data_IF_565345249260
#
_entry.id   IF_565345249260
#
_cell.length_a   1.000
_cell.length_b   1.000
_cell.length_c   1.000
_cell.angle_alpha   90.00
_cell.angle_beta   90.00
_cell.angle_gamma   90.00
#
_symmetry.space_group_name_H-M   'P 1'
#
loop_
_entity.id
_entity.type
_entity.pdbx_description
1 polymer ?
#
# COMPACT_ATOMS: atom_id res chain seq x y z
N UNK A 1 -52.48 6.08 -1.78
CA UNK A 1 -50.54 6.03 -1.41
C UNK A 1 -50.46 6.71 -2.94
N UNK A 2 -50.23 8.42 -2.62
CA UNK A 2 -49.39 9.00 -3.52
C UNK A 2 -48.69 8.12 -4.34
N UNK A 3 -48.48 8.46 -5.62
CA UNK A 3 -47.18 7.76 -6.40
C UNK A 3 -46.01 8.66 -5.93
N UNK A 4 -45.43 8.29 -5.32
CA UNK A 4 -43.77 8.56 -5.16
C UNK A 4 -43.42 9.43 -5.62
N UNK A 5 -43.18 10.79 -6.26
CA UNK A 5 -42.32 11.37 -7.32
C UNK A 5 -41.46 10.36 -7.66
N UNK A 6 -41.37 8.92 -8.68
CA UNK A 6 -40.24 8.81 -9.07
C UNK A 6 -39.26 9.22 -9.60
N UNK A 7 -39.33 10.99 -10.56
CA UNK A 7 -38.35 11.64 -11.27
C UNK A 7 -37.21 12.01 -10.08
N UNK A 8 -37.46 12.68 -9.28
CA UNK A 8 -36.15 12.72 -8.77
C UNK A 8 -34.83 11.43 -8.54
N UNK A 9 -35.42 9.95 -8.45
CA UNK A 9 -34.62 8.77 -8.34
C UNK A 9 -34.26 8.84 -9.59
N UNK A 10 -35.07 8.14 -10.43
CA UNK A 10 -34.91 8.08 -11.97
C UNK A 10 -33.70 8.91 -12.15
N UNK A 11 -33.49 10.49 -12.00
CA UNK A 11 -32.61 11.18 -12.44
C UNK A 11 -31.53 10.82 -11.66
N UNK A 12 -31.80 9.90 -10.31
CA UNK A 12 -30.47 9.78 -9.89
C UNK A 12 -29.51 9.06 -10.33
N UNK A 13 -30.75 8.03 -10.96
CA UNK A 13 -29.99 6.55 -11.15
C UNK A 13 -29.25 7.09 -12.33
N UNK A 14 -29.95 8.20 -13.49
CA UNK A 14 -29.12 8.50 -14.44
C UNK A 14 -27.71 9.35 -14.26
N UNK A 15 -28.13 9.94 -13.55
CA UNK A 15 -26.72 10.74 -13.25
C UNK A 15 -25.31 9.58 -12.48
N UNK A 16 -25.99 8.71 -12.13
CA UNK A 16 -24.76 7.95 -11.66
C UNK A 16 -24.46 6.47 -12.90
N UNK A 17 -25.21 6.49 -13.64
CA UNK A 17 -25.10 5.11 -14.92
C UNK A 17 -24.16 6.65 -15.57
N UNK A 18 -24.07 7.99 -16.02
CA UNK A 18 -23.16 8.67 -16.70
C UNK A 18 -22.04 8.70 -15.84
N UNK A 19 -21.74 8.73 -14.22
CA UNK A 19 -20.69 8.98 -13.62
C UNK A 19 -19.60 7.29 -14.11
N UNK A 20 -20.69 6.10 -14.58
CA UNK A 20 -20.49 5.08 -14.18
C UNK A 20 -19.17 4.67 -15.72
N UNK A 21 -20.33 5.20 -16.41
CA UNK A 21 -19.36 5.15 -17.89
C UNK A 21 -18.32 6.16 -18.16
N UNK A 22 -18.14 7.45 -17.56
CA UNK A 22 -17.12 8.07 -17.41
C UNK A 22 -15.81 7.28 -16.45
N UNK A 23 -16.25 6.74 -15.81
CA UNK A 23 -15.13 6.13 -14.82
C UNK A 23 -14.41 4.92 -15.42
N UNK A 24 -15.54 4.08 -16.29
CA UNK A 24 -15.02 2.80 -16.82
C UNK A 24 -14.40 3.13 -18.18
N UNK A 25 -14.66 4.52 -18.72
CA UNK A 25 -14.44 4.69 -20.27
C UNK A 25 -12.94 4.54 -20.29
N UNK A 26 -11.61 5.07 -19.96
CA UNK A 26 -10.45 4.63 -19.91
C UNK A 26 -10.11 2.98 -19.69
N UNK A 27 -10.43 2.02 -19.32
CA UNK A 27 -10.81 0.73 -19.08
C UNK A 27 -11.31 0.06 -20.32
N UNK A 28 -12.58 0.63 -20.58
CA UNK A 28 -13.24 0.31 -21.74
C UNK A 28 -12.32 0.48 -23.01
N UNK A 29 -11.99 1.50 -23.61
CA UNK A 29 -11.13 1.94 -24.66
C UNK A 29 -9.77 1.26 -25.03
N UNK A 30 -8.88 1.10 -23.31
CA UNK A 30 -7.54 0.86 -23.10
C UNK A 30 -7.70 -0.89 -23.62
N UNK A 31 -8.51 -1.77 -22.70
CA UNK A 31 -8.73 -3.12 -22.57
C UNK A 31 -8.07 -3.14 -21.34
N UNK A 32 -9.36 -3.91 -20.72
CA UNK A 32 -8.55 -4.42 -19.34
C UNK A 32 -7.82 -5.15 -18.63
N UNK A 33 -6.73 -6.04 -20.14
CA UNK A 33 -5.37 -6.46 -20.30
C UNK A 33 -4.94 -5.79 -20.06
N UNK A 34 -4.45 -4.80 -21.10
CA UNK A 34 -3.73 -3.69 -21.51
C UNK A 34 -3.69 -2.62 -19.57
N UNK A 35 -4.20 -2.34 -19.20
CA UNK A 35 -4.00 -1.96 -17.91
C UNK A 35 -3.96 -2.59 -17.01
N UNK A 36 -4.00 -4.21 -16.63
CA UNK A 36 -3.41 -5.01 -16.06
C UNK A 36 -2.09 -5.52 -15.92
N UNK A 37 -1.96 -5.49 -16.86
CA UNK A 37 -0.56 -6.58 -17.42
C UNK A 37 0.49 -5.26 -16.66
N UNK A 38 0.63 -3.83 -16.85
CA UNK A 38 1.72 -2.99 -16.46
C UNK A 38 1.48 -2.96 -14.77
N UNK A 39 0.72 -3.82 -13.54
CA UNK A 39 0.53 -3.30 -12.63
C UNK A 39 1.11 -4.41 -11.59
N UNK A 40 2.02 -4.33 -10.55
CA UNK A 40 1.82 -5.36 -9.95
C UNK A 40 0.92 -6.23 -9.05
N UNK A 41 1.14 -7.66 -8.95
CA UNK A 41 0.48 -8.65 -8.90
C UNK A 41 -0.22 -8.55 -7.53
N UNK A 42 -0.36 -7.50 -6.72
CA UNK A 42 -1.51 -7.43 -5.49
C UNK A 42 -2.60 -6.62 -6.41
N UNK A 43 -1.69 -5.27 -6.68
CA UNK A 43 -2.77 -3.90 -7.60
C UNK A 43 -4.11 -4.92 -8.59
N UNK A 44 -3.10 -6.05 -9.31
CA UNK A 44 -3.92 -6.59 -10.48
C UNK A 44 -5.32 -7.61 -10.12
N UNK A 45 -4.93 -8.29 -8.69
CA UNK A 45 -6.05 -9.18 -8.05
C UNK A 45 -6.78 -7.88 -7.87
N UNK A 46 -6.39 -7.07 -7.40
CA UNK A 46 -7.69 -5.61 -6.52
C UNK A 46 -8.42 -5.43 -7.73
N UNK A 47 -8.01 -4.86 -9.27
CA UNK A 47 -8.39 -4.49 -10.41
C UNK A 47 -9.78 -5.31 -10.81
N UNK A 48 -9.00 -6.78 -10.98
CA UNK A 48 -9.92 -7.88 -11.62
C UNK A 48 -11.35 -8.12 -10.12
N UNK A 49 -10.98 -8.24 -9.32
CA UNK A 49 -11.89 -8.10 -8.04
C UNK A 49 -13.08 -7.42 -7.95
N UNK A 50 -12.32 -5.63 -8.60
CA UNK A 50 -13.52 -4.18 -8.54
C UNK A 50 -13.83 -4.69 -9.98
N UNK A 51 -13.45 -5.28 -10.90
CA UNK A 51 -14.11 -5.32 -11.87
C UNK A 51 -15.36 -6.21 -12.11
N UNK A 52 -14.99 -7.47 -11.37
CA UNK A 52 -15.67 -8.74 -11.60
C UNK A 52 -17.16 -8.56 -10.71
N UNK A 53 -16.50 -7.20 -9.69
CA UNK A 53 -17.82 -6.73 -8.54
C UNK A 53 -18.98 -5.73 -9.36
N UNK A 54 -17.70 -4.96 -10.09
CA UNK A 54 -19.13 -3.93 -10.84
C UNK A 54 -19.73 -4.46 -11.95
N UNK A 55 -19.82 -5.07 -12.51
CA UNK A 55 -20.26 -6.10 -13.73
C UNK A 55 -21.15 -7.06 -12.54
N UNK A 56 -21.10 -7.93 -11.64
CA UNK A 56 -22.33 -8.23 -11.01
C UNK A 56 -23.14 -7.38 -10.11
N UNK A 57 -22.54 -6.55 -9.67
CA UNK A 57 -23.53 -4.96 -9.12
C UNK A 57 -24.39 -4.12 -10.67
N UNK A 58 -23.88 -4.28 -11.67
CA UNK A 58 -24.44 -3.78 -12.58
C UNK A 58 -25.71 -4.60 -12.86
N UNK A 59 -25.64 -5.90 -13.24
CA UNK A 59 -26.24 -6.94 -13.41
C UNK A 59 -27.90 -7.09 -12.60
N UNK A 60 -27.32 -7.17 -11.24
CA UNK A 60 -27.94 -6.87 -10.05
C UNK A 60 -28.78 -6.14 -10.21
N UNK A 61 -28.51 -4.51 -10.07
CA UNK A 61 -29.66 -3.71 -10.36
C UNK A 61 -30.29 -3.67 -11.89
N UNK A 62 -29.62 -3.99 -12.72
CA UNK A 62 -30.68 -4.34 -14.19
C UNK A 62 -31.71 -5.59 -14.16
N UNK A 63 -31.49 -6.60 -13.13
CA UNK A 63 -32.56 -7.43 -12.47
C UNK A 63 -33.57 -7.00 -11.95
N UNK A 64 -33.00 -5.91 -10.50
CA UNK A 64 -34.35 -5.48 -9.83
C UNK A 64 -35.07 -4.41 -10.62
N UNK A 65 -34.44 -3.44 -11.83
CA UNK A 65 -34.88 -2.60 -12.88
C UNK A 65 -36.17 -3.52 -13.41
N UNK A 66 -35.84 -4.99 -13.86
CA UNK A 66 -37.39 -5.59 -14.30
C UNK A 66 -38.05 -6.22 -13.58
N UNK A 67 -38.20 -5.64 -11.78
CA UNK A 67 -38.66 -6.50 -11.06
C UNK A 67 -38.50 -8.22 -10.59
N UNK A 68 -37.26 -8.26 -11.17
CA UNK A 68 -36.95 -9.34 -10.71
C UNK A 68 -36.01 -9.75 -9.23
N UNK A 69 -36.59 -10.56 -8.09
CA UNK A 69 -35.77 -10.35 -6.68
C UNK A 69 -34.55 -10.84 -7.24
N UNK A 70 -33.96 -10.23 -7.28
CA UNK A 70 -31.89 -10.55 -7.30
C UNK A 70 -31.50 -10.73 -6.17
N UNK A 71 -32.09 -11.08 -5.02
CA UNK A 71 -31.59 -11.92 -4.02
C UNK A 71 -31.93 -13.16 -3.50
N UNK A 72 -32.57 -13.54 -4.55
CA UNK A 72 -32.61 -15.12 -4.72
C UNK A 72 -32.39 -15.44 -5.69
N UNK A 73 -31.98 -14.60 -6.89
CA UNK A 73 -30.87 -14.71 -7.97
C UNK A 73 -29.70 -15.63 -7.72
N UNK A 74 -28.77 -16.34 -8.80
CA UNK A 74 -27.56 -16.46 -8.58
C UNK A 74 -26.49 -15.31 -8.56
N UNK A 75 -26.64 -14.40 -8.99
CA UNK A 75 -26.43 -13.13 -9.14
C UNK A 75 -25.82 -12.68 -7.61
N UNK A 76 -27.02 -12.84 -6.78
CA UNK A 76 -26.44 -12.72 -5.36
C UNK A 76 -25.20 -13.61 -4.69
N UNK A 77 -25.90 -15.26 -5.33
CA UNK A 77 -24.30 -15.83 -4.49
C UNK A 77 -22.99 -15.23 -5.35
N UNK A 78 -22.50 -14.90 -6.46
CA UNK A 78 -21.66 -14.31 -6.95
C UNK A 78 -20.69 -13.57 -6.17
N UNK A 79 -22.44 -12.39 -5.78
CA UNK A 79 -21.63 -11.31 -5.15
C UNK A 79 -20.93 -11.89 -3.75
N UNK A 80 -22.16 -12.60 -2.96
CA UNK A 80 -20.89 -13.19 -1.89
C UNK A 80 -19.98 -13.79 -2.51
N UNK A 81 -19.42 -14.41 -2.94
CA UNK A 81 -18.38 -15.26 -3.40
C UNK A 81 -17.08 -13.20 -3.70
N UNK A 82 -17.78 -12.43 -4.61
CA UNK A 82 -16.60 -11.67 -4.59
C UNK A 82 -16.49 -10.91 -3.25
N UNK A 83 -17.06 -10.64 -2.17
CA UNK A 83 -16.61 -10.23 -0.55
C UNK A 83 -15.74 -11.47 -0.35
N UNK A 84 -15.65 -12.81 -0.67
CA UNK A 84 -14.82 -13.75 0.17
C UNK A 84 -13.42 -13.02 -0.78
N UNK A 85 -13.47 -12.91 -1.86
CA UNK A 85 -12.03 -12.41 -2.71
C UNK A 85 -11.54 -10.92 -2.00
N UNK A 86 -12.44 -10.39 -1.62
CA UNK A 86 -12.12 -8.73 -0.87
C UNK A 86 -11.43 -9.08 0.31
N UNK A 87 -12.10 -10.43 0.97
CA UNK A 87 -11.67 -10.51 2.23
C UNK A 87 -9.91 -10.85 2.06
N UNK A 88 -10.19 -12.17 1.19
CA UNK A 88 -8.44 -11.96 0.75
C UNK A 88 -7.50 -11.86 0.67
N UNK A 89 -7.84 -10.81 -0.31
CA UNK A 89 -6.75 -9.44 -0.66
C UNK A 89 -6.65 -8.44 0.66
N UNK A 90 -7.82 -8.52 1.45
CA UNK A 90 -7.28 -7.74 2.78
C UNK A 90 -6.09 -8.11 3.79
N UNK A 91 -6.74 -9.88 4.23
CA UNK A 91 -5.99 -10.36 4.42
C UNK A 91 -4.25 -10.73 4.30
N UNK A 92 -4.33 -10.82 2.99
CA UNK A 92 -2.85 -10.27 2.71
C UNK A 92 -2.46 -9.14 2.19
N UNK A 93 -3.33 -8.08 2.29
CA UNK A 93 -2.54 -6.77 2.27
C UNK A 93 -2.24 -6.19 4.14
N UNK A 94 -2.72 -7.01 4.94
CA UNK A 94 -2.78 -6.45 6.62
C UNK A 94 -1.96 -6.81 7.15
N UNK A 95 -1.58 -8.03 6.61
CA UNK A 95 -0.46 -9.10 7.52
C UNK A 95 0.76 -9.11 6.82
N UNK A 96 1.96 -9.03 7.33
CA UNK A 96 3.09 -9.99 7.29
C UNK A 96 2.75 -10.91 8.09
N UNK A 97 2.00 -12.13 7.29
CA UNK A 97 1.48 -13.26 8.68
C UNK A 97 2.89 -13.74 9.33
N UNK A 98 3.24 -13.32 10.77
CA UNK A 98 4.61 -13.96 11.08
C UNK A 98 4.64 -15.57 10.57
N UNK A 99 5.25 -15.90 9.60
CA UNK A 99 5.56 -17.12 9.47
C UNK A 99 5.41 -18.16 10.63
N UNK A 100 3.80 -18.77 10.82
CA UNK A 100 3.90 -19.62 12.58
C UNK A 100 5.23 -20.60 12.35
N UNK A 101 5.68 -21.42 11.93
CA UNK A 101 6.75 -21.77 11.78
C UNK A 101 8.11 -20.75 11.21
N UNK A 102 8.35 -19.92 12.24
CA UNK A 102 9.91 -19.35 12.52
C UNK A 102 10.81 -21.08 12.63
N UNK A 103 11.38 -21.26 11.71
CA UNK A 103 12.88 -22.00 12.14
C UNK A 103 13.42 -21.75 13.12
N UNK A 104 13.74 -22.83 14.11
CA UNK A 104 14.56 -22.37 15.48
C UNK A 104 15.95 -22.80 14.82
N UNK A 105 16.60 -21.92 13.85
CA UNK A 105 17.75 -21.82 13.45
C UNK A 105 18.87 -22.84 14.33
N UNK A 106 18.89 -22.34 15.75
CA UNK A 106 19.61 -22.68 17.12
C UNK A 106 18.89 -24.42 17.07
N UNK A 107 18.09 -24.73 17.12
CA UNK A 107 17.82 -25.97 17.14
C UNK A 107 17.94 -27.04 16.23
N UNK A 108 17.66 -26.37 14.81
CA UNK A 108 17.96 -26.96 13.57
C UNK A 108 20.10 -27.08 13.85
N UNK A 109 20.20 -26.13 13.89
CA UNK A 109 22.15 -26.24 14.09
C UNK A 109 22.37 -27.33 14.93
N UNK A 110 21.46 -27.38 16.05
CA UNK A 110 21.80 -28.43 17.36
C UNK A 110 22.10 -29.82 16.81
N UNK A 111 20.72 -30.30 16.19
CA UNK A 111 20.63 -31.52 15.24
C UNK A 111 21.25 -31.56 14.66
N UNK A 112 21.71 -30.73 13.33
CA UNK A 112 22.57 -30.97 12.39
C UNK A 112 24.29 -31.64 13.04
N UNK A 113 24.88 -30.65 13.78
CA UNK A 113 25.72 -30.44 14.99
C UNK A 113 26.19 -32.31 15.69
N UNK A 114 25.00 -32.62 15.99
CA UNK A 114 24.60 -33.79 16.66
C UNK A 114 24.62 -34.98 15.70
N UNK A 115 24.34 -34.82 14.81
CA UNK A 115 23.85 -35.83 13.56
C UNK A 115 25.64 -35.91 12.61
N UNK A 116 26.70 -35.18 12.71
CA UNK A 116 27.39 -34.91 12.18
C UNK A 116 28.51 -34.56 13.72
N UNK A 117 28.17 -35.58 14.86
CA UNK A 117 28.89 -35.47 15.66
C UNK A 117 29.52 -37.11 15.90
N UNK A 118 30.91 -36.91 15.49
CA UNK A 118 31.63 -38.53 15.22
C UNK A 118 32.53 -38.08 14.37
N UNK A 119 32.86 -37.09 13.54
CA UNK A 119 33.43 -36.72 12.62
C UNK A 119 34.94 -35.57 12.92
N UNK A 120 35.28 -35.90 14.18
CA UNK A 120 36.21 -35.10 15.09
C UNK A 120 37.48 -34.44 14.11
N UNK A 121 38.14 -35.35 12.79
CA UNK A 121 38.73 -34.64 12.03
C UNK A 121 38.83 -33.49 11.53
N UNK A 122 37.51 -33.61 10.41
CA UNK A 122 37.03 -32.09 9.91
C UNK A 122 36.68 -30.90 11.31
N UNK A 123 36.44 -31.42 12.22
CA UNK A 123 35.65 -30.58 13.07
C UNK A 123 37.04 -29.33 13.45
N UNK A 124 37.98 -30.34 13.91
CA UNK A 124 39.12 -29.72 14.07
C UNK A 124 39.66 -29.10 12.88
N UNK A 125 39.88 -29.20 11.62
CA UNK A 125 40.31 -28.74 10.47
C UNK A 125 39.52 -27.15 10.76
N UNK A 126 38.11 -27.33 10.65
CA UNK A 126 37.46 -26.25 11.22
C UNK A 126 37.37 -25.36 11.42
N UNK A 127 37.58 -25.51 13.15
CA UNK A 127 38.05 -24.85 14.23
C UNK A 127 39.25 -24.05 13.87
N UNK A 128 40.42 -25.04 13.65
CA UNK A 128 41.73 -24.68 13.07
C UNK A 128 41.70 -23.47 11.93
N UNK A 129 41.16 -23.52 10.96
CA UNK A 129 40.53 -22.68 10.00
C UNK A 129 40.00 -21.30 10.30
N UNK A 130 38.59 -21.32 11.24
CA UNK A 130 37.97 -20.36 11.26
C UNK A 130 38.63 -19.34 12.34
N UNK A 131 39.93 -20.35 13.36
CA UNK A 131 40.92 -19.66 14.50
C UNK A 131 41.33 -18.60 13.57
N UNK A 132 42.37 -19.32 12.60
CA UNK A 132 43.63 -18.90 11.54
C UNK A 132 42.78 -17.55 10.96
N UNK A 133 41.47 -17.27 10.50
CA UNK A 133 40.93 -16.12 9.57
C UNK A 133 40.16 -15.08 11.05
N UNK A 134 39.87 -15.49 11.77
CA UNK A 134 39.69 -14.13 12.95
C UNK A 134 40.89 -13.90 13.28
N UNK A 135 41.83 -14.94 13.76
CA UNK A 135 43.40 -14.04 13.76
C UNK A 135 43.83 -12.98 12.75
N UNK A 136 43.56 -13.42 11.64
CA UNK A 136 44.03 -12.42 10.51
C UNK A 136 43.16 -11.41 10.25
N UNK A 137 41.64 -11.27 10.43
CA UNK A 137 40.84 -10.19 10.90
C UNK A 137 41.69 -9.63 11.67
N UNK A 138 41.40 -9.56 12.78
CA UNK A 138 41.64 -9.33 13.88
C UNK A 138 43.02 -8.32 13.78
N UNK A 139 44.26 -9.02 13.48
CA UNK A 139 44.97 -8.56 12.74
C UNK A 139 44.96 -7.33 12.22
N UNK A 140 44.59 -7.46 10.70
CA UNK A 140 44.14 -6.40 9.68
C UNK A 140 43.32 -5.59 10.32
N UNK A 141 41.50 -5.66 11.27
CA UNK A 141 41.33 -4.63 11.62
C UNK A 141 42.57 -3.49 12.43
N UNK A 142 43.34 -3.98 13.65
CA UNK A 142 44.43 -3.62 14.55
C UNK A 142 45.11 -2.81 13.78
N UNK A 143 45.69 -3.01 12.81
CA UNK A 143 46.55 -2.57 11.44
C UNK A 143 45.47 -0.95 10.55
N UNK A 144 44.48 -1.67 10.57
CA UNK A 144 43.63 -0.29 9.94
C UNK A 144 43.42 0.76 11.24
N UNK A 145 42.79 0.44 12.37
CA UNK A 145 42.88 1.03 13.43
C UNK A 145 44.05 1.91 13.36
N UNK A 146 45.18 1.66 13.64
CA UNK A 146 46.44 2.06 13.66
C UNK A 146 46.94 2.82 12.76
N UNK A 147 46.95 3.11 11.45
CA UNK A 147 46.92 3.40 10.13
C UNK A 147 45.40 4.49 10.27
N UNK A 148 44.48 4.48 10.76
CA UNK A 148 43.53 5.73 11.14
C UNK A 148 43.92 6.47 12.17
N UNK A 149 44.40 6.05 13.11
CA UNK A 149 45.17 7.02 14.46
C UNK A 149 46.41 7.81 14.07
N UNK A 150 47.15 6.78 12.72
CA UNK A 150 48.49 7.89 12.42
C UNK A 150 48.02 8.50 11.50
N UNK A 151 46.86 8.56 11.07
CA UNK A 151 46.59 9.53 9.66
C UNK A 151 45.58 10.74 10.62
N UNK A 152 45.08 10.80 11.56
CA UNK A 152 44.79 11.82 12.59
C UNK A 152 45.96 12.33 13.00
N UNK A 153 47.29 11.95 13.17
CA UNK A 153 48.59 12.34 13.78
C UNK A 153 49.21 12.99 12.85
N UNK A 154 49.37 12.62 11.66
CA UNK A 154 49.80 13.47 10.34
C UNK A 154 48.69 14.12 9.17
N UNK A 155 47.90 14.89 10.19
CA UNK A 155 47.05 15.88 9.32
C UNK A 155 47.63 16.89 9.86
N UNK A 156 48.48 17.20 10.25
CA UNK A 156 48.86 18.53 10.62
C UNK A 156 50.24 18.86 10.04
N UNK A 157 50.75 18.05 8.91
CA UNK A 157 51.69 18.51 8.10
C UNK A 157 51.59 17.50 6.62
N UNK A 158 51.57 19.07 5.76
CA UNK A 158 51.57 19.13 4.19
C UNK A 158 50.98 18.11 3.04
N UNK A 159 50.73 18.82 2.17
CA UNK A 159 49.48 18.06 0.95
C UNK A 159 50.85 17.43 0.11
N UNK A 160 50.41 16.19 -0.49
CA UNK A 160 50.61 16.09 -2.41
C UNK A 160 50.83 14.14 -2.08
N UNK A 161 49.72 13.95 -3.28
CA UNK A 161 50.06 13.04 -4.13
C UNK A 161 49.08 11.69 -3.96
N UNK A 162 48.39 11.46 -5.26
CA UNK A 162 47.48 10.29 -5.28
C UNK A 162 48.21 9.16 -6.34
N UNK A 163 47.98 8.11 -5.84
CA UNK A 163 47.42 6.85 -7.01
C UNK A 163 47.57 5.35 -6.22
N UNK A 164 46.60 4.76 -6.57
CA UNK A 164 46.66 2.88 -6.92
C UNK A 164 46.10 2.27 -5.73
N UNK A 165 45.09 2.04 -5.42
CA UNK A 165 44.83 0.92 -5.07
C UNK A 165 43.83 0.37 -5.73
N UNK A 166 44.09 -0.88 -6.51
CA UNK A 166 43.08 -2.06 -6.54
C UNK A 166 42.42 -2.85 -6.11
N UNK A 167 41.18 -2.79 -5.82
CA UNK A 167 40.04 -4.07 -6.00
C UNK A 167 40.37 -4.96 -5.10
N UNK A 168 39.05 -5.35 -3.87
CA UNK A 168 38.06 -6.39 -4.07
C UNK A 168 37.33 -6.12 -2.91
N UNK A 169 35.91 -5.87 -3.77
CA UNK A 169 34.99 -5.23 -2.64
C UNK A 169 34.31 -6.63 -2.01
N UNK A 170 33.59 -6.62 -0.84
CA UNK A 170 31.99 -6.32 -0.35
C UNK A 170 31.91 -6.50 1.09
N UNK A 171 30.42 -5.99 1.21
CA UNK A 171 29.76 -6.29 2.35
C UNK A 171 29.45 -4.74 3.51
N UNK A 172 28.62 -3.92 2.90
CA UNK A 172 28.30 -3.22 4.17
C UNK A 172 27.37 -3.37 4.55
N UNK A 173 27.38 -3.16 6.28
CA UNK A 173 26.94 -2.64 7.08
C UNK A 173 25.99 -1.13 7.83
N UNK A 174 25.06 -0.69 7.53
CA UNK A 174 24.40 1.18 8.15
C UNK A 174 24.31 0.37 9.57
N UNK A 175 24.85 1.92 9.82
CA UNK A 175 24.34 1.78 11.89
C UNK A 175 24.14 3.42 12.01
N UNK A 176 22.55 3.75 12.32
CA UNK A 176 21.92 5.20 12.52
C UNK A 176 21.92 5.30 13.89
N UNK A 177 22.56 6.11 14.42
CA UNK A 177 22.13 6.76 16.24
C UNK A 177 21.27 7.26 16.51
N UNK A 178 20.09 6.95 17.01
CA UNK A 178 18.57 7.25 17.38
C UNK A 178 18.85 8.60 18.36
N UNK A 179 17.87 9.36 17.77
CA UNK A 179 17.40 10.78 18.97
C UNK A 179 16.43 10.67 19.56
N UNK A 180 15.59 11.21 20.33
CA UNK A 180 15.30 10.51 21.49
C UNK A 180 13.81 11.73 21.19
N UNK A 181 12.30 11.51 21.34
CA UNK A 181 11.72 12.49 21.48
C UNK A 181 11.52 13.23 22.82
N UNK A 182 10.55 14.32 23.25
CA UNK A 182 9.78 14.35 24.33
C UNK A 182 8.57 14.84 23.74
N UNK A 183 7.47 14.39 24.08
CA UNK A 183 6.35 14.55 24.70
C UNK A 183 6.16 15.83 25.57
N UNK A 184 5.11 17.17 25.46
CA UNK A 184 4.27 17.30 25.75
C UNK A 184 3.22 18.68 25.87
N UNK A 185 2.21 19.47 25.79
CA UNK A 185 1.16 19.28 26.77
C UNK A 185 0.13 20.46 25.85
N UNK A 186 -1.15 19.74 26.10
CA UNK A 186 -2.23 20.39 25.32
C UNK A 186 -2.49 21.47 26.72
N UNK A 187 -2.90 23.15 26.41
CA UNK A 187 -3.96 22.89 27.58
C UNK A 187 -4.63 24.99 27.38
N UNK A 188 -5.24 24.87 26.90
CA UNK A 188 -6.49 26.26 27.32
C UNK A 188 -7.72 26.58 26.08
N UNK A 189 -8.78 25.90 26.45
CA UNK A 189 -10.11 26.24 25.71
C UNK A 189 -11.09 26.58 27.10
N UNK A 190 -11.29 28.46 27.51
CA UNK A 190 -12.18 28.27 27.91
C UNK A 190 -12.30 29.92 28.13
N UNK A 191 -13.63 30.55 27.06
CA UNK A 191 -13.97 31.52 26.94
C UNK A 191 -14.35 32.09 25.44
N UNK A 192 -15.20 31.62 25.30
CA UNK A 192 -16.59 31.75 23.37
C UNK A 192 -17.39 30.67 23.47
N UNK A 193 -18.29 30.51 23.76
CA UNK A 193 -19.35 29.93 23.40
C UNK A 193 -20.82 30.32 23.31
N UNK A 194 -20.66 31.58 23.41
CA UNK A 194 -21.91 32.13 22.89
C UNK A 194 -22.35 32.96 21.28
N UNK A 195 -20.65 33.15 20.98
CA UNK A 195 -21.01 33.85 19.04
C UNK A 195 -20.95 32.82 18.45
N UNK A 196 -20.05 31.77 18.21
CA UNK A 196 -20.23 30.78 17.78
C UNK A 196 -20.97 29.33 16.93
N UNK A 197 -22.32 29.79 17.29
CA UNK A 197 -23.35 29.10 16.87
C UNK A 197 -23.90 29.27 15.66
N UNK A 198 -24.10 30.61 15.41
CA UNK A 198 -24.71 31.47 14.12
C UNK A 198 -23.54 31.29 12.76
N UNK A 199 -22.24 31.60 13.19
CA UNK A 199 -21.74 31.48 12.01
C UNK A 199 -21.24 30.35 11.46
N UNK A 200 -21.51 29.26 12.65
CA UNK A 200 -21.01 27.83 12.10
C UNK A 200 -22.33 26.78 11.38
N UNK A 201 -24.13 27.80 11.81
CA UNK A 201 -24.30 27.47 11.07
C UNK A 201 -24.74 27.97 9.12
N UNK A 202 -24.59 29.14 9.49
CA UNK A 202 -24.34 30.13 8.07
C UNK A 202 -23.27 29.11 6.95
N UNK A 203 -21.77 28.70 7.95
CA UNK A 203 -20.34 28.42 6.68
C UNK A 203 -21.19 27.21 6.31
N UNK A 204 -21.80 26.64 7.76
CA UNK A 204 -22.80 25.34 7.00
C UNK A 204 -23.87 25.09 6.11
N UNK A 205 -24.37 26.33 5.80
CA UNK A 205 -25.66 26.82 4.66
C UNK A 205 -24.83 27.09 3.17
N UNK A 206 -23.71 27.71 3.21
CA UNK A 206 -23.16 28.00 2.44
C UNK A 206 -21.86 27.29 1.60
N UNK A 207 -21.72 25.64 2.72
CA UNK A 207 -21.00 24.98 1.79
C UNK A 207 -21.76 23.78 1.18
N UNK A 208 -23.08 23.95 1.61
CA UNK A 208 -24.77 23.18 0.93
C UNK A 208 -24.80 23.93 -0.27
N UNK A 209 -24.95 25.47 -0.20
CA UNK A 209 -25.84 25.41 -1.38
C UNK A 209 -24.23 25.74 -2.47
N UNK A 210 -23.14 25.88 -2.47
CA UNK A 210 -22.19 26.00 -3.31
C UNK A 210 -21.91 24.02 -3.72
N UNK A 211 -22.30 23.13 -3.00
CA UNK A 211 -22.72 21.70 -3.34
C UNK A 211 -23.35 21.77 -4.29
N UNK A 212 -24.54 22.31 -4.04
CA UNK A 212 -25.60 21.83 -4.82
C UNK A 212 -25.42 22.66 -5.81
N UNK A 213 -25.21 23.98 -6.02
CA UNK A 213 -24.85 24.65 -7.77
C UNK A 213 -23.81 24.06 -8.14
N UNK A 214 -22.48 23.53 -7.67
CA UNK A 214 -21.86 22.27 -8.60
C UNK A 214 -22.68 21.54 -8.86
N UNK A 215 -23.65 20.67 -7.83
CA UNK A 215 -24.26 19.60 -8.39
C UNK A 215 -24.71 19.92 -9.85
N UNK A 216 -25.99 21.11 -9.65
CA UNK A 216 -26.58 21.36 -11.14
C UNK A 216 -25.44 21.66 -12.30
N UNK A 217 -24.70 22.46 -12.00
CA UNK A 217 -23.77 22.87 -13.27
C UNK A 217 -22.92 21.37 -13.37
N UNK A 218 -23.15 20.33 -12.62
CA UNK A 218 -22.37 18.96 -13.09
C UNK A 218 -23.53 18.24 -14.00
N UNK A 219 -24.81 18.22 -13.54
CA UNK A 219 -26.09 18.09 -13.93
C UNK A 219 -26.41 18.57 -15.41
N UNK A 220 -26.00 19.90 -15.99
CA UNK A 220 -26.41 20.90 -16.86
C UNK A 220 -25.17 19.67 -17.72
N UNK A 221 -24.66 19.75 -17.55
CA UNK A 221 -22.86 19.60 -18.66
C UNK A 221 -22.86 18.29 -19.12
N UNK A 222 -23.63 17.66 -18.18
CA UNK A 222 -24.05 16.24 -18.48
C UNK A 222 -25.21 15.99 -19.52
N UNK A 223 -26.00 17.11 -19.47
CA UNK A 223 -27.51 16.70 -20.10
C UNK A 223 -27.02 17.28 -21.65
N UNK A 224 -26.03 18.43 -21.96
CA UNK A 224 -25.49 18.50 -22.65
C UNK A 224 -24.51 17.78 -23.60
N UNK A 225 -23.68 16.64 -22.89
CA UNK A 225 -23.14 15.88 -23.64
C UNK A 225 -24.16 14.58 -24.09
N UNK A 226 -25.00 14.77 -23.37
CA UNK A 226 -26.24 13.32 -23.86
C UNK A 226 -26.78 14.15 -25.25
N UNK A 227 -27.13 15.07 -24.99
CA UNK A 227 -27.62 15.69 -26.39
C UNK A 227 -26.85 15.91 -27.72
N UNK A 228 -25.55 16.21 -27.34
CA UNK A 228 -24.41 16.02 -28.45
C UNK A 228 -24.21 14.65 -29.12
N UNK A 229 -24.72 13.59 -28.15
CA UNK A 229 -23.91 12.11 -28.08
C UNK A 229 -25.82 11.46 -29.11
N UNK A 230 -26.88 11.99 -29.00
CA UNK A 230 -28.10 11.54 -29.43
C UNK A 230 -28.05 12.02 -30.86
N UNK A 231 -27.23 13.35 -31.05
CA UNK A 231 -27.59 14.49 -32.76
C UNK A 231 -26.32 13.35 -33.91
N UNK A 232 -25.46 12.69 -32.74
CA UNK A 232 -24.46 11.53 -34.17
C UNK A 232 -24.99 10.36 -34.32
#
# INVERSE_FOLDING_TARGET
>A
MDPTDLQPVLDQLDDNVDDLEEILQPILAGGLFKSSNKLPVMDKAKLYVMMTYALESLIFSYLRLRGVDAKQHQVFTELTRVKGYFAKIKNLETEPEERPMTLDKGAAGRFIKHGLAGNDKYDLERAEKQAKERARAQLKAAMLARKSAEATSSAMTSEGQTNGSEDDSDGGVEVNPSVPEKKEQKAKKEKSKEHKSKDKKERKKGNKSALQDEKKERRQKKKEKRLARQAQ
#
